data_IF_623630122935
#
_entry.id   IF_623630122935
#
_cell.length_a   1.000
_cell.length_b   1.000
_cell.length_c   1.000
_cell.angle_alpha   90.00
_cell.angle_beta   90.00
_cell.angle_gamma   90.00
#
_symmetry.space_group_name_H-M   'P 1'
#
loop_
_entity.id
_entity.type
_entity.pdbx_description
1 polymer ?
#
# COMPACT_ATOMS: atom_id res chain seq x y z
N UNK A 1 15.98 89.83 -3.84
CA UNK A 1 14.40 89.00 -3.82
C UNK A 1 14.87 87.29 -3.78
N UNK A 2 14.61 86.88 -2.64
CA UNK A 2 14.79 85.42 -2.28
C UNK A 2 13.88 84.71 -2.91
N UNK A 3 14.32 83.82 -3.53
CA UNK A 3 13.66 82.42 -3.82
C UNK A 3 14.10 81.12 -3.11
N UNK A 4 14.03 80.56 -1.98
CA UNK A 4 14.27 79.59 -1.19
C UNK A 4 13.23 78.49 -1.35
N UNK A 5 14.14 77.40 -2.33
CA UNK A 5 13.46 76.67 -3.11
C UNK A 5 12.95 74.63 -1.69
N UNK A 6 12.00 74.44 -1.37
CA UNK A 6 11.80 73.88 -0.76
C UNK A 6 12.16 71.93 -1.48
N UNK A 7 13.59 71.52 -1.00
CA UNK A 7 14.29 70.44 -1.48
C UNK A 7 14.24 69.32 -0.20
N UNK A 8 13.42 69.18 0.57
CA UNK A 8 13.90 68.50 1.78
C UNK A 8 13.05 67.13 2.45
N UNK A 9 11.71 66.88 1.38
CA UNK A 9 11.09 66.11 2.22
C UNK A 9 10.48 64.59 1.27
N UNK A 10 11.15 64.75 -0.23
CA UNK A 10 11.27 63.48 -0.50
C UNK A 10 12.28 62.11 -0.86
N UNK A 11 13.27 62.57 0.40
CA UNK A 11 14.12 61.60 1.04
C UNK A 11 13.96 60.59 2.06
N UNK A 12 13.29 61.23 2.64
CA UNK A 12 12.58 60.36 4.19
C UNK A 12 11.49 59.41 3.97
N UNK A 13 10.93 59.17 2.61
CA UNK A 13 9.42 58.79 2.41
C UNK A 13 10.41 57.38 1.76
N UNK A 14 11.50 57.44 1.26
CA UNK A 14 12.05 56.13 0.20
C UNK A 14 12.45 55.34 1.47
N UNK A 15 13.16 55.71 1.98
CA UNK A 15 14.00 54.69 3.18
C UNK A 15 12.72 53.81 4.02
N UNK A 16 11.19 54.22 4.78
CA UNK A 16 10.40 54.00 5.12
C UNK A 16 9.69 52.79 4.49
N UNK A 17 9.82 53.12 3.12
CA UNK A 17 8.91 51.84 1.98
C UNK A 17 9.93 50.87 1.93
N UNK A 18 11.32 50.99 1.88
CA UNK A 18 12.35 49.98 1.80
C UNK A 18 12.56 49.69 3.07
N UNK A 19 12.54 50.07 3.93
CA UNK A 19 12.54 49.16 5.31
C UNK A 19 10.90 48.11 5.42
N UNK A 20 9.80 49.03 4.91
CA UNK A 20 8.81 47.89 4.78
C UNK A 20 8.49 47.05 4.13
N UNK A 21 9.44 46.95 2.77
CA UNK A 21 9.55 45.57 1.63
C UNK A 21 10.27 45.30 2.24
N UNK A 22 11.70 45.58 2.88
CA UNK A 22 12.36 44.16 3.77
C UNK A 22 12.03 43.40 4.60
N UNK A 23 11.20 43.98 5.62
CA UNK A 23 10.97 43.39 6.57
C UNK A 23 9.07 42.65 6.07
N UNK A 24 8.81 42.78 4.68
CA UNK A 24 7.36 42.04 4.65
C UNK A 24 7.71 40.73 3.63
N UNK A 25 9.62 41.13 2.92
CA UNK A 25 10.20 39.98 2.29
C UNK A 25 10.80 39.04 3.39
N UNK A 26 11.11 39.52 3.99
CA UNK A 26 12.09 38.46 5.51
C UNK A 26 10.71 37.54 5.89
N UNK A 27 9.35 38.26 6.55
CA UNK A 27 8.45 37.63 7.09
C UNK A 27 7.87 36.76 6.23
N UNK A 28 7.98 37.03 4.56
CA UNK A 28 7.53 36.08 3.51
C UNK A 28 8.46 34.60 3.35
N UNK A 29 9.91 35.16 3.18
CA UNK A 29 11.29 33.79 3.13
C UNK A 29 10.93 33.38 4.47
N UNK A 30 11.01 33.43 5.67
CA UNK A 30 10.57 32.32 7.12
C UNK A 30 9.38 31.86 6.91
N UNK A 31 8.31 32.61 6.51
CA UNK A 31 6.94 31.49 6.44
C UNK A 31 7.42 30.62 5.44
N UNK A 32 7.74 30.92 3.84
CA UNK A 32 8.14 29.68 3.17
C UNK A 32 8.79 28.25 3.39
N UNK A 33 9.92 28.95 4.02
CA UNK A 33 10.95 27.95 4.84
C UNK A 33 10.39 27.39 5.81
N UNK A 34 9.79 27.56 6.55
CA UNK A 34 8.87 26.88 7.96
C UNK A 34 7.98 26.10 7.23
N UNK A 35 7.13 26.36 6.40
CA UNK A 35 6.24 25.52 5.58
C UNK A 35 6.81 24.75 5.17
N UNK A 36 7.79 24.82 4.19
CA UNK A 36 8.74 23.78 3.94
C UNK A 36 9.42 23.11 4.31
N UNK A 37 10.19 23.36 5.73
CA UNK A 37 10.75 22.70 6.99
C UNK A 37 9.28 21.50 7.58
N UNK A 38 8.27 22.15 7.19
CA UNK A 38 7.05 21.18 8.21
C UNK A 38 6.97 20.27 7.33
N UNK A 39 6.63 20.37 5.87
CA UNK A 39 6.39 19.02 4.99
C UNK A 39 7.69 18.49 5.03
N UNK A 40 8.61 18.41 4.50
CA UNK A 40 9.93 17.68 4.98
C UNK A 40 9.74 16.86 6.18
N UNK A 41 9.77 17.08 7.05
CA UNK A 41 9.45 16.00 8.12
C UNK A 41 8.23 15.40 8.52
N UNK A 42 7.17 16.04 7.85
CA UNK A 42 6.47 14.89 7.89
C UNK A 42 5.96 13.87 6.73
N UNK A 43 6.77 14.36 5.71
CA UNK A 43 6.70 13.04 4.84
C UNK A 43 7.88 12.64 5.42
N UNK A 44 9.40 12.44 6.19
CA UNK A 44 10.37 12.15 6.28
C UNK A 44 9.47 10.60 7.43
N UNK A 45 8.68 11.17 8.36
CA UNK A 45 7.58 10.26 9.26
C UNK A 45 6.64 9.66 8.63
N UNK A 46 5.95 9.98 7.68
CA UNK A 46 5.04 9.19 7.03
C UNK A 46 5.54 7.67 6.49
N UNK A 47 6.86 8.09 5.80
CA UNK A 47 8.01 7.11 4.77
C UNK A 47 8.49 6.37 5.99
N UNK A 48 8.79 6.58 7.26
CA UNK A 48 9.41 5.71 7.90
C UNK A 48 8.61 4.84 8.67
N UNK A 49 7.41 5.47 9.10
CA UNK A 49 6.39 4.45 9.36
C UNK A 49 5.71 3.57 8.34
N UNK A 50 5.79 4.15 7.38
CA UNK A 50 5.22 3.36 6.16
C UNK A 50 6.57 2.02 5.74
N UNK A 51 7.58 1.99 5.70
CA UNK A 51 8.42 1.30 5.54
C UNK A 51 8.59 0.69 7.01
N UNK A 52 8.15 0.93 8.54
CA UNK A 52 8.01 0.39 9.54
C UNK A 52 7.27 -0.78 9.64
N UNK A 53 5.94 -0.22 9.18
CA UNK A 53 4.79 -1.46 8.70
C UNK A 53 4.83 -2.07 8.05
N UNK A 54 5.63 -2.13 6.75
CA UNK A 54 5.36 -2.87 5.87
C UNK A 54 6.95 -4.50 5.99
N UNK A 55 7.58 -3.80 7.18
CA UNK A 55 8.25 -5.02 7.78
C UNK A 55 7.64 -5.44 8.59
N UNK A 56 6.72 -4.91 9.26
CA UNK A 56 5.72 -5.91 10.20
C UNK A 56 4.40 -6.80 10.08
N UNK A 57 4.10 -6.36 8.66
CA UNK A 57 3.45 -6.99 7.77
C UNK A 57 4.18 -8.04 6.80
N UNK A 58 5.20 -7.99 6.47
CA UNK A 58 6.08 -8.65 5.88
C UNK A 58 6.07 -10.13 7.01
N UNK A 59 6.44 -10.05 7.88
CA UNK A 59 6.30 -10.81 9.09
C UNK A 59 4.83 -12.24 9.34
N UNK A 60 3.72 -11.29 9.06
CA UNK A 60 2.58 -12.15 9.33
C UNK A 60 2.42 -13.55 8.63
N UNK A 61 2.91 -13.74 7.51
CA UNK A 61 2.70 -14.88 6.64
C UNK A 61 3.71 -15.96 7.40
N UNK A 62 4.32 -16.22 8.66
CA UNK A 62 4.82 -16.94 8.96
C UNK A 62 3.88 -17.99 9.65
N UNK A 63 2.48 -17.47 9.86
CA UNK A 63 1.69 -18.74 9.86
C UNK A 63 1.39 -18.49 11.51
N UNK A 64 1.27 -19.71 12.63
CA UNK A 64 0.54 -19.19 14.00
C UNK A 64 1.37 -18.13 14.81
N UNK A 65 0.84 -16.93 15.05
CA UNK A 65 1.60 -15.83 15.91
C UNK A 65 1.17 -14.87 16.31
N UNK A 66 1.86 -14.17 16.93
CA UNK A 66 1.03 -12.52 17.23
C UNK A 66 2.46 -11.61 16.87
N UNK A 67 1.85 -10.38 15.80
CA UNK A 67 2.78 -9.58 15.03
C UNK A 67 2.01 -8.43 15.64
N UNK A 68 3.23 -7.35 15.93
CA UNK A 68 2.23 -6.04 16.55
C UNK A 68 3.02 -5.33 15.01
N UNK A 69 2.19 -4.13 15.15
CA UNK A 69 2.53 -3.07 14.40
C UNK A 69 2.60 -1.91 14.84
N UNK A 70 3.13 -1.28 14.60
CA UNK A 70 3.40 0.33 15.34
C UNK A 70 3.42 1.15 14.60
N UNK A 71 2.82 2.67 14.56
CA UNK A 71 2.91 3.76 14.12
C UNK A 71 2.45 4.75 14.76
N UNK A 72 3.04 6.18 14.27
CA UNK A 72 2.84 7.52 15.23
C UNK A 72 1.38 8.22 14.52
N UNK A 73 1.41 7.94 13.29
CA UNK A 73 0.49 8.26 12.13
C UNK A 73 0.12 7.79 11.40
N UNK A 74 -1.57 7.93 10.78
CA UNK A 74 -1.93 6.64 9.72
C UNK A 74 -2.91 6.27 10.42
N UNK A 75 -3.65 5.30 9.39
CA UNK A 75 -4.41 4.40 9.30
C UNK A 75 -4.35 2.98 9.08
N UNK A 76 -4.80 2.08 9.97
CA UNK A 76 -4.91 0.80 9.53
C UNK A 76 -6.06 0.17 9.37
N UNK A 77 -6.79 -0.70 8.22
CA UNK A 77 -7.70 -1.13 7.70
C UNK A 77 -7.98 -2.61 7.41
N UNK A 78 -8.55 -3.25 7.35
CA UNK A 78 -8.97 -3.95 6.80
C UNK A 78 -9.89 -3.75 5.62
N UNK A 79 -9.76 -4.82 4.26
CA UNK A 79 -10.20 -4.63 2.98
C UNK A 79 -10.33 -5.99 2.54
N UNK A 80 -11.78 -6.13 2.36
CA UNK A 80 -12.73 -7.73 1.72
C UNK A 80 -11.56 -8.11 0.43
N UNK A 81 -10.77 -8.68 -0.01
CA UNK A 81 -10.46 -9.28 -0.95
C UNK A 81 -10.98 -10.93 -1.80
N UNK A 82 -11.09 -10.86 -3.04
CA UNK A 82 -11.23 -12.46 -3.62
C UNK A 82 -9.86 -12.80 -4.22
N UNK A 83 -9.21 -13.83 -4.07
CA UNK A 83 -8.38 -14.78 -4.64
C UNK A 83 -9.21 -16.11 -6.02
N UNK A 84 -9.00 -16.37 -6.73
CA UNK A 84 -9.51 -16.96 -7.28
C UNK A 84 -9.09 -17.71 -8.55
N UNK A 85 -9.31 -19.15 -8.33
CA UNK A 85 -8.53 -20.28 -9.60
C UNK A 85 -9.76 -20.27 -10.89
N UNK A 86 -9.03 -19.94 -12.04
CA UNK A 86 -10.06 -20.20 -12.98
C UNK A 86 -9.52 -21.75 -14.38
N UNK A 87 -10.75 -21.80 -14.20
CA UNK A 87 -10.37 -22.99 -15.40
C UNK A 87 -11.40 -22.49 -16.25
N UNK A 88 -10.70 -22.99 -17.72
CA UNK A 88 -11.18 -22.19 -18.83
C UNK A 88 -11.66 -20.58 -18.83
N UNK A 89 -11.62 -19.85 -18.00
CA UNK A 89 -11.91 -18.77 -17.63
C UNK A 89 -13.59 -18.46 -16.39
N UNK A 90 -13.49 -19.70 -16.05
CA UNK A 90 -14.42 -19.84 -14.87
C UNK A 90 -14.37 -19.90 -13.69
N UNK A 91 -14.67 -19.38 -12.54
CA UNK A 91 -14.27 -19.54 -11.05
C UNK A 91 -14.40 -21.01 -10.69
N UNK A 92 -13.21 -21.96 -10.73
CA UNK A 92 -13.64 -23.00 -9.69
C UNK A 92 -13.10 -23.39 -8.60
N UNK A 93 -12.66 -22.41 -7.50
CA UNK A 93 -12.25 -22.04 -6.82
C UNK A 93 -12.36 -20.46 -6.02
N UNK A 94 -13.16 -19.81 -5.23
CA UNK A 94 -12.98 -18.78 -4.74
C UNK A 94 -12.61 -18.75 -3.06
N UNK A 95 -11.51 -18.01 -2.93
CA UNK A 95 -10.96 -17.61 -1.55
C UNK A 95 -11.14 -16.35 -1.12
N UNK A 96 -11.98 -16.11 0.05
CA UNK A 96 -11.83 -14.49 0.60
C UNK A 96 -10.51 -14.71 0.97
N UNK A 97 -10.17 -13.48 0.66
CA UNK A 97 -8.72 -13.11 1.69
C UNK A 97 -8.53 -11.50 1.64
N UNK A 98 -8.87 -11.44 3.10
CA UNK A 98 -8.85 -9.60 3.54
C UNK A 98 -7.43 -9.26 3.21
N UNK A 99 -7.01 -8.03 2.62
CA UNK A 99 -6.01 -7.02 2.50
C UNK A 99 -5.98 -6.30 3.79
N UNK A 100 -4.78 -6.22 4.60
CA UNK A 100 -4.25 -5.12 5.58
C UNK A 100 -3.61 -4.03 5.12
N UNK A 101 -4.68 -2.74 5.26
CA UNK A 101 -4.14 -1.59 4.15
C UNK A 101 -3.46 -0.61 5.27
N UNK A 102 -2.22 0.04 5.32
CA UNK A 102 -1.97 1.00 5.75
C UNK A 102 -1.55 2.46 5.26
N UNK A 103 -2.05 3.48 5.48
CA UNK A 103 -2.01 4.53 4.99
C UNK A 103 -1.84 6.15 5.57
N UNK A 104 -0.61 6.56 5.18
CA UNK A 104 -0.37 7.56 5.84
C UNK A 104 0.61 8.82 4.90
N UNK A 105 -0.04 9.95 4.62
CA UNK A 105 1.16 10.96 4.20
C UNK A 105 0.76 10.71 2.66
N UNK A 106 -0.14 9.97 1.94
CA UNK A 106 -0.16 9.87 0.34
C UNK A 106 0.59 8.85 0.46
N UNK A 107 1.13 7.88 1.56
CA UNK A 107 1.56 6.34 1.23
C UNK A 107 0.71 5.57 1.15
N UNK A 108 1.12 4.45 0.71
CA UNK A 108 0.13 2.68 1.10
C UNK A 108 1.18 1.83 1.26
N UNK A 109 0.59 1.35 2.15
CA UNK A 109 1.16 -0.04 2.39
C UNK A 109 0.09 -1.32 2.22
N UNK A 110 -0.02 -2.26 1.88
CA UNK A 110 -1.00 -3.02 1.44
C UNK A 110 -0.33 -4.73 1.80
N UNK A 111 -0.37 -5.18 2.27
CA UNK A 111 0.15 -7.17 2.58
C UNK A 111 -1.69 -7.43 2.09
N UNK A 112 -1.31 -8.61 1.29
CA UNK A 112 -2.51 -9.30 0.65
C UNK A 112 -1.60 -10.90 -0.12
N UNK A 113 -2.58 -11.65 0.29
CA UNK A 113 -2.03 -13.45 -0.27
C UNK A 113 -0.52 -13.34 -0.01
N UNK A 114 0.41 -12.91 0.99
CA UNK A 114 1.49 -13.10 0.59
C UNK A 114 2.63 -12.42 0.32
N UNK A 115 2.35 -11.16 -0.37
CA UNK A 115 2.27 -10.20 -0.53
C UNK A 115 2.50 -8.64 0.06
N UNK A 116 3.31 -7.63 0.22
CA UNK A 116 3.28 -6.55 0.58
C UNK A 116 3.65 -5.73 -0.51
N UNK A 117 2.70 -4.72 -0.39
CA UNK A 117 2.87 -4.09 -1.44
C UNK A 117 3.04 -2.33 -0.68
N UNK A 118 4.52 -1.30 -1.07
CA UNK A 118 4.41 -0.43 0.06
C UNK A 118 4.37 0.74 -1.67
N UNK A 119 4.23 1.89 -1.47
CA UNK A 119 3.92 2.73 -2.63
C UNK A 119 3.52 4.14 -2.13
N UNK A 120 3.77 5.26 -3.15
CA UNK A 120 3.33 6.29 -2.69
C UNK A 120 2.67 6.77 -4.24
N UNK A 121 1.60 7.07 -4.48
CA UNK A 121 1.06 7.30 -6.00
C UNK A 121 1.24 6.16 -6.84
N UNK A 122 1.64 6.24 -7.95
CA UNK A 122 2.18 5.80 -9.27
C UNK A 122 3.61 4.73 -8.46
N UNK A 123 4.19 5.11 -7.67
CA UNK A 123 5.53 4.22 -7.66
C UNK A 123 4.89 3.74 -6.41
N UNK A 124 5.21 2.13 -6.76
CA UNK A 124 4.77 0.88 -5.51
C UNK A 124 6.33 0.08 -6.05
N UNK A 125 6.57 -0.90 -5.41
CA UNK A 125 7.48 -1.82 -4.83
C UNK A 125 6.66 -2.86 -4.10
N UNK A 126 6.94 -4.59 -4.30
CA UNK A 126 6.95 -5.47 -3.38
C UNK A 126 7.78 -5.84 -2.86
N UNK A 127 7.11 -6.93 -1.81
CA UNK A 127 8.22 -7.55 -0.92
C UNK A 127 7.29 -8.83 -0.87
N UNK A 128 8.25 -10.16 -0.43
CA UNK A 128 7.32 -11.31 -0.07
C UNK A 128 7.50 -12.01 -1.60
N UNK A 129 7.08 -13.33 -1.58
CA UNK A 129 6.98 -14.42 -2.75
C UNK A 129 5.70 -14.03 -3.24
N UNK A 130 6.12 -14.47 -4.68
CA UNK A 130 4.89 -14.71 -5.35
C UNK A 130 3.89 -15.92 -5.17
N UNK A 131 2.41 -15.49 -5.07
CA UNK A 131 1.12 -16.78 -4.95
C UNK A 131 1.81 -17.64 -5.69
N UNK A 132 2.28 -17.31 -7.17
CA UNK A 132 1.98 -18.50 -8.55
C UNK A 132 3.40 -18.34 -9.16
N UNK A 133 3.91 -19.69 -9.09
CA UNK A 133 4.83 -20.14 -9.79
C UNK A 133 4.31 -21.26 -10.51
N UNK A 134 5.07 -21.15 -12.06
CA UNK A 134 4.57 -21.95 -13.00
C UNK A 134 6.47 -23.13 -13.58
N UNK A 135 6.30 -23.80 -13.86
CA UNK A 135 6.87 -24.63 -14.09
C UNK A 135 6.76 -26.12 -14.54
N UNK A 136 7.68 -26.89 -15.19
CA UNK A 136 7.45 -28.20 -15.13
C UNK A 136 6.02 -29.10 -15.61
N UNK A 137 5.19 -28.24 -16.70
CA UNK A 137 3.70 -28.46 -16.25
C UNK A 137 3.19 -28.72 -15.15
N UNK A 138 3.87 -27.78 -14.45
CA UNK A 138 3.17 -27.36 -13.03
C UNK A 138 2.56 -25.58 -12.85
N UNK A 139 1.13 -25.69 -12.23
CA UNK A 139 1.48 -24.38 -11.72
C UNK A 139 0.75 -24.93 -10.10
N UNK A 140 2.48 -24.20 -9.23
CA UNK A 140 2.06 -23.74 -7.92
C UNK A 140 1.33 -22.71 -7.36
N UNK A 141 0.11 -22.90 -6.78
CA UNK A 141 -0.68 -21.77 -6.01
C UNK A 141 -0.85 -21.95 -5.10
N UNK A 142 -0.41 -20.76 -4.22
CA UNK A 142 -0.43 -20.28 -2.88
C UNK A 142 -1.30 -19.13 -2.38
N UNK A 143 -2.25 -19.54 -1.48
CA UNK A 143 -3.35 -18.39 -1.08
C UNK A 143 -3.25 -18.21 0.56
N UNK A 144 -2.20 -17.46 0.48
CA UNK A 144 -2.29 -17.01 2.32
C UNK A 144 -3.70 -16.23 2.47
N UNK A 145 -5.17 -16.46 2.92
CA UNK A 145 -6.03 -15.96 2.83
C UNK A 145 -6.17 -15.08 4.62
N UNK A 146 -6.21 -13.61 5.03
CA UNK A 146 -6.50 -12.84 5.85
C UNK A 146 -8.03 -13.04 5.72
N UNK A 147 -8.02 -13.99 7.20
CA UNK A 147 -9.84 -13.93 7.58
C UNK A 147 -9.71 -13.14 9.17
N UNK A 148 -9.80 -11.39 8.66
CA UNK A 148 -9.87 -10.74 9.82
C UNK A 148 -11.08 -10.69 10.75
N UNK A 149 -11.08 -10.49 11.46
CA UNK A 149 -12.22 -10.13 12.67
C UNK A 149 -11.97 -8.90 13.40
N UNK A 150 -12.69 -8.48 14.50
CA UNK A 150 -12.41 -7.33 15.20
C UNK A 150 -12.54 -6.36 15.10
N UNK A 151 -11.28 -4.88 14.93
CA UNK A 151 -11.61 -3.40 14.81
C UNK A 151 -11.07 -3.42 12.87
N UNK A 152 -12.08 -3.26 12.29
CA UNK A 152 -12.32 -3.24 10.53
C UNK A 152 -11.01 -1.73 10.48
N UNK A 153 -10.98 -0.83 11.10
CA UNK A 153 -9.83 0.08 10.89
C UNK A 153 -9.55 0.31 12.52
N UNK A 154 -7.96 0.78 12.59
CA UNK A 154 -7.65 1.33 13.55
C UNK A 154 -6.38 2.23 13.21
N UNK A 155 -6.60 3.59 13.69
CA UNK A 155 -5.97 4.92 13.35
C UNK A 155 -5.86 6.38 14.54
N UNK A 156 -5.00 7.12 13.84
CA UNK A 156 -4.85 8.53 14.63
C UNK A 156 -3.83 9.16 14.64
N UNK A 157 -4.04 10.49 15.29
CA UNK A 157 -2.40 11.30 15.42
C UNK A 157 -1.84 11.01 16.19
N UNK A 158 -1.98 10.14 17.02
CA UNK A 158 -1.38 9.55 18.36
C UNK A 158 -0.58 8.27 17.95
N UNK A 159 0.68 7.81 18.75
CA UNK A 159 1.00 6.50 18.66
C UNK A 159 0.12 5.70 19.01
N UNK A 160 0.31 4.29 17.50
CA UNK A 160 -0.83 3.42 17.66
C UNK A 160 0.08 2.43 17.85
N UNK A 161 -0.26 1.42 18.45
CA UNK A 161 -0.33 -0.24 18.63
C UNK A 161 -1.59 -1.15 18.23
N UNK A 162 -1.08 -2.14 16.91
CA UNK A 162 -1.71 -3.04 16.62
C UNK A 162 -1.21 -4.45 16.85
N UNK A 163 -2.23 -4.71 17.70
CA UNK A 163 -2.08 -6.29 17.45
C UNK A 163 -2.43 -6.92 16.48
N UNK A 164 -2.09 -8.13 15.79
CA UNK A 164 -2.50 -9.18 14.77
C UNK A 164 -1.85 -10.27 15.19
N UNK A 165 -3.02 -11.25 15.68
CA UNK A 165 -2.79 -12.54 15.82
C UNK A 165 -3.41 -13.33 14.69
N UNK A 166 -2.60 -14.36 14.28
CA UNK A 166 -2.88 -15.09 13.44
C UNK A 166 -3.12 -17.11 13.86
N UNK A 167 -4.41 -17.23 13.67
CA UNK A 167 -4.12 -19.20 13.76
C UNK A 167 -4.43 -19.68 12.18
N UNK A 168 -3.58 -20.47 12.00
CA UNK A 168 -3.13 -21.00 10.49
C UNK A 168 -4.15 -22.52 10.16
N UNK A 169 -4.50 -22.47 9.15
CA UNK A 169 -5.17 -23.80 8.42
C UNK A 169 -4.90 -24.14 7.43
N UNK A 170 -4.25 -24.97 7.14
CA UNK A 170 -3.94 -25.17 5.83
C UNK A 170 -4.68 -26.49 5.20
N UNK A 171 -5.05 -26.29 3.58
CA UNK A 171 -6.12 -27.38 2.76
C UNK A 171 -4.47 -27.32 1.70
N UNK A 172 -4.90 -28.76 1.11
CA UNK A 172 -4.08 -28.62 -0.08
C UNK A 172 -4.75 -29.08 -0.73
N UNK A 173 -5.18 -29.06 -2.57
CA UNK A 173 -5.51 -29.58 -3.35
C UNK A 173 -4.54 -29.86 -4.83
N UNK A 174 -5.00 -30.97 -5.36
CA UNK A 174 -4.08 -31.05 -6.54
C UNK A 174 -5.42 -31.14 -7.90
N UNK A 175 -5.32 -30.38 -9.22
CA UNK A 175 -6.06 -30.04 -9.98
C UNK A 175 -5.79 -31.00 -11.83
N UNK A 176 -6.31 -31.72 -11.98
CA UNK A 176 -5.75 -32.28 -13.67
C UNK A 176 -5.57 -31.19 -14.34
N UNK A 177 -5.21 -31.43 -15.30
CA UNK A 177 -4.56 -31.07 -16.18
C UNK A 177 -5.24 -30.44 -17.42
N UNK A 178 -5.29 -28.93 -17.33
CA UNK A 178 -6.27 -28.57 -17.67
C UNK A 178 -5.91 -26.49 -18.22
N UNK A 179 -6.15 -25.31 -18.77
CA UNK A 179 -5.89 -24.26 -18.72
C UNK A 179 -6.20 -23.82 -17.57
N UNK A 180 -5.57 -23.31 -16.63
CA UNK A 180 -5.32 -22.48 -15.38
C UNK A 180 -5.25 -21.03 -15.42
N UNK A 181 -5.88 -20.21 -14.52
CA UNK A 181 -5.44 -19.00 -13.88
C UNK A 181 -5.60 -19.00 -13.12
N UNK A 182 -4.97 -17.63 -12.12
CA UNK A 182 -5.12 -17.16 -11.15
C UNK A 182 -5.75 -15.47 -11.18
N UNK A 183 -6.75 -15.31 -10.46
CA UNK A 183 -7.01 -13.76 -10.01
C UNK A 183 -6.95 -13.20 -8.71
N UNK A 184 -6.43 -12.35 -8.47
CA UNK A 184 -6.35 -12.00 -7.36
C UNK A 184 -6.57 -10.31 -7.64
N UNK A 185 -7.73 -9.97 -6.65
CA UNK A 185 -8.31 -8.75 -6.52
C UNK A 185 -7.47 -7.96 -5.77
N UNK A 186 -7.54 -6.89 -6.30
CA UNK A 186 -6.28 -5.71 -5.68
C UNK A 186 -6.56 -3.81 -5.82
N UNK A 187 -6.52 -3.43 -5.05
CA UNK A 187 -6.38 -2.09 -5.51
C UNK A 187 -5.20 -1.21 -6.30
N UNK A 188 -4.06 -2.29 -5.72
CA UNK A 188 -2.50 -1.85 -6.33
C UNK A 188 -2.34 -2.64 -7.63
N UNK A 189 -3.36 -2.91 -8.81
CA UNK A 189 -2.72 -4.01 -9.47
C UNK A 189 -1.54 -3.60 -10.47
N UNK A 190 -1.05 -2.06 -10.77
CA UNK A 190 -0.14 -2.25 -11.51
C UNK A 190 1.44 -2.69 -10.93
N UNK A 191 1.12 -3.04 -9.13
CA UNK A 191 2.27 -3.40 -8.48
C UNK A 191 2.67 -4.76 -8.60
N UNK A 192 1.43 -5.61 -8.87
CA UNK A 192 1.04 -7.71 -9.06
C UNK A 192 1.39 -7.32 -10.75
N UNK A 193 0.82 -6.26 -11.70
CA UNK A 193 1.80 -6.33 -12.91
C UNK A 193 3.14 -6.97 -13.22
N UNK A 194 3.75 -6.04 -12.34
CA UNK A 194 4.93 -5.88 -12.31
C UNK A 194 6.05 -6.96 -11.63
N UNK A 195 5.36 -7.28 -10.88
CA UNK A 195 6.04 -8.61 -10.25
C UNK A 195 5.78 -9.87 -10.71
N UNK A 196 4.55 -10.25 -11.37
CA UNK A 196 4.26 -11.10 -12.40
C UNK A 196 4.86 -11.31 -13.75
N UNK A 197 4.80 -9.36 -14.47
CA UNK A 197 6.13 -9.22 -15.25
C UNK A 197 6.78 -9.94 -15.05
N UNK A 198 8.04 -9.64 -14.18
CA UNK A 198 9.01 -9.61 -13.93
C UNK A 198 9.45 -11.86 -13.67
N UNK A 199 8.07 -12.56 -12.94
CA UNK A 199 8.33 -14.21 -13.35
C UNK A 199 7.84 -14.26 -14.50
N UNK A 200 8.22 -13.58 -15.74
CA UNK A 200 7.69 -14.08 -16.95
C UNK A 200 5.81 -14.85 -17.19
N UNK A 201 5.31 -14.26 -16.49
CA UNK A 201 3.87 -14.48 -16.40
C UNK A 201 3.13 -13.61 -17.34
N UNK A 202 2.15 -14.29 -18.24
CA UNK A 202 1.01 -13.70 -19.10
C UNK A 202 0.43 -12.92 -17.70
N UNK A 203 -0.48 -11.80 -18.19
CA UNK A 203 -1.22 -11.49 -17.34
C UNK A 203 -2.33 -10.42 -17.85
N UNK A 204 -3.41 -10.46 -17.48
CA UNK A 204 -4.70 -9.29 -17.59
C UNK A 204 -5.03 -8.74 -17.04
N UNK A 205 -6.38 -7.93 -16.55
CA UNK A 205 -7.20 -7.04 -15.74
C UNK A 205 -8.26 -7.73 -15.87
N UNK A 206 -8.94 -8.14 -14.94
CA UNK A 206 -10.65 -8.04 -15.03
C UNK A 206 -11.38 -7.54 -14.09
N UNK A 207 -12.44 -7.03 -13.78
CA UNK A 207 -13.42 -6.83 -12.57
C UNK A 207 -14.65 -8.04 -12.40
N UNK A 208 -14.67 -8.72 -11.47
CA UNK A 208 -15.11 -10.57 -11.76
C UNK A 208 -16.67 -10.20 -11.06
N UNK A 209 -16.80 -9.22 -10.24
CA UNK A 209 -17.67 -8.53 -9.26
C UNK A 209 -18.40 -7.19 -9.52
N UNK A 210 -18.07 -6.33 -10.34
CA UNK A 210 -18.45 -5.14 -10.78
C UNK A 210 -18.19 -3.89 -9.87
N UNK A 211 -17.25 -4.30 -8.68
CA UNK A 211 -17.23 -2.96 -7.44
C UNK A 211 -16.10 -1.81 -7.87
N UNK A 212 -15.66 -1.81 -9.17
CA UNK A 212 -14.32 -1.07 -9.61
C UNK A 212 -13.26 -1.79 -9.01
N UNK A 213 -13.11 -2.72 -7.97
CA UNK A 213 -11.42 -3.13 -7.71
C UNK A 213 -11.41 -4.38 -8.68
N UNK A 214 -10.77 -4.07 -9.75
CA UNK A 214 -9.91 -4.98 -10.78
C UNK A 214 -9.17 -6.19 -10.22
N UNK A 215 -9.34 -7.36 -10.27
CA UNK A 215 -8.43 -8.60 -10.61
C UNK A 215 -7.28 -8.46 -11.38
N UNK A 216 -6.26 -9.04 -10.98
CA UNK A 216 -5.01 -9.10 -11.66
C UNK A 216 -4.84 -10.69 -12.10
N UNK A 217 -5.20 -10.82 -13.37
CA UNK A 217 -5.13 -12.42 -13.94
C UNK A 217 -3.93 -12.86 -14.47
N UNK A 218 -3.27 -14.09 -13.95
CA UNK A 218 -2.08 -14.56 -13.86
C UNK A 218 -2.40 -16.13 -14.68
N UNK A 219 -2.01 -16.11 -15.92
CA UNK A 219 -2.13 -17.25 -16.91
C UNK A 219 -0.80 -18.12 -16.97
N UNK A 220 -1.02 -19.21 -17.90
CA UNK A 220 0.04 -20.00 -18.68
C UNK A 220 -0.80 -20.27 -19.31
N UNK A 221 0.44 -20.36 -20.85
CA UNK A 221 -0.43 -20.34 -22.09
C UNK A 221 -0.93 -22.03 -22.46
N UNK A 222 -0.16 -22.62 -21.67
CA UNK A 222 0.01 -24.34 -22.00
C UNK A 222 -1.11 -24.76 -20.40
N UNK A 223 -1.67 -26.66 -20.98
CA UNK A 223 -2.11 -27.16 -20.02
C UNK A 223 -1.18 -27.54 -18.79
N UNK A 224 -1.64 -27.53 -17.45
CA UNK A 224 -0.70 -27.68 -16.36
C UNK A 224 -1.64 -28.25 -15.49
N UNK A 225 -1.06 -29.09 -14.44
CA UNK A 225 -1.51 -29.78 -13.36
C UNK A 225 -1.46 -28.30 -12.43
N UNK A 226 -2.26 -28.54 -11.47
CA UNK A 226 -2.23 -27.49 -10.60
C UNK A 226 -2.39 -27.59 -9.43
N UNK A 227 -1.08 -27.65 -8.58
CA UNK A 227 -1.20 -27.87 -6.94
C UNK A 227 -1.59 -26.44 -5.93
N UNK A 228 -2.63 -26.31 -5.77
CA UNK A 228 -3.39 -25.57 -4.81
C UNK A 228 -2.92 -25.60 -3.47
N UNK A 229 -2.45 -24.30 -2.36
CA UNK A 229 -2.26 -24.53 -1.27
C UNK A 229 -3.09 -23.56 -0.69
N UNK A 230 -4.19 -23.55 0.17
CA UNK A 230 -4.54 -22.46 1.17
C UNK A 230 -4.22 -22.16 2.65
N UNK A 231 -3.88 -21.70 2.97
CA UNK A 231 -3.29 -21.07 4.17
C UNK A 231 -4.58 -20.27 4.82
N UNK A 232 -5.85 -20.60 5.45
CA UNK A 232 -6.79 -19.84 5.96
C UNK A 232 -5.66 -19.18 7.42
N UNK A 233 -5.62 -17.75 7.52
CA UNK A 233 -5.19 -17.24 8.66
C UNK A 233 -6.50 -16.56 9.25
N UNK A 234 -6.87 -16.94 10.25
CA UNK A 234 -7.51 -16.52 11.13
C UNK A 234 -7.02 -15.25 11.95
N UNK A 235 -7.23 -13.99 11.76
CA UNK A 235 -6.90 -12.90 11.87
C UNK A 235 -7.51 -12.00 12.91
N UNK A 236 -7.41 -11.69 14.04
CA UNK A 236 -8.18 -11.24 15.02
C UNK A 236 -7.04 -10.06 14.92
N UNK A 237 -7.75 -8.10 14.79
CA UNK A 237 -6.77 -6.95 15.29
C UNK A 237 -7.58 -6.75 16.19
N UNK A 238 -6.91 -5.89 17.30
CA UNK A 238 -6.77 -5.35 18.31
C UNK A 238 -5.46 -4.33 18.42
N UNK A 239 -6.33 -2.96 19.18
CA UNK A 239 -6.11 -2.07 19.18
C UNK A 239 -5.06 -2.24 20.62
N UNK A 240 -3.69 -2.23 21.03
CA UNK A 240 -2.93 -2.34 22.09
C UNK A 240 -3.08 -1.21 22.54
#
# INVERSE_FOLDING_TARGET
MTANGRRGHRRAQSSIIGVAVLVAVTVLSVGALTMAAGTFVSDGVAASNAQRVADDLDRIDDGDGATRIEFSRGTLRVEPRTVRLLRGGITVVGVEADALVYESGGRRVTSLNGLVVDGRGNQSRTRGPLPVVAGDGRLLVDIVALNASGSTAVGGSDPVSVTVRTNATHEYRTFEEDRYAVAIETATPGAWDRAFAAAGLERSRRDFDGDGVPSVVVSVPESVVVDLAVHDLRTVVRRG
#
